data_IF_267913947686
#
_entry.id   IF_267913947686
#
_cell.length_a   1.000
_cell.length_b   1.000
_cell.length_c   1.000
_cell.angle_alpha   90.00
_cell.angle_beta   90.00
_cell.angle_gamma   90.00
#
_symmetry.space_group_name_H-M   'P 1'
#
loop_
_entity.id
_entity.type
_entity.pdbx_description
1 polymer ?
#
# COMPACT_ATOMS: atom_id res chain seq x y z
N UNK A 1 70.10 -2.46 11.33
CA UNK A 1 69.20 -1.90 9.79
C UNK A 1 68.31 -2.21 9.44
N UNK A 2 67.05 -1.75 9.69
CA UNK A 2 65.56 -1.75 8.81
C UNK A 2 65.64 -1.15 7.84
N UNK A 3 65.86 -1.28 6.38
CA UNK A 3 65.28 -0.50 5.50
C UNK A 3 63.41 0.07 5.82
N UNK A 4 63.38 0.50 5.93
CA UNK A 4 61.94 1.03 5.89
C UNK A 4 61.52 1.18 4.17
N UNK A 5 60.63 0.14 4.08
CA UNK A 5 60.15 -0.39 2.66
C UNK A 5 59.60 0.72 2.23
N UNK A 6 59.56 1.89 1.24
CA UNK A 6 58.78 2.81 0.56
C UNK A 6 57.30 2.07 0.62
N UNK A 7 56.60 2.31 1.21
CA UNK A 7 55.15 2.18 1.19
C UNK A 7 54.99 2.40 -0.40
N UNK A 8 53.90 1.63 -1.17
CA UNK A 8 53.78 2.16 -2.60
C UNK A 8 52.00 3.15 -2.44
N UNK A 9 52.34 4.44 -1.75
CA UNK A 9 51.84 5.28 -2.66
C UNK A 9 52.01 5.74 -3.81
N UNK A 10 51.00 4.62 -4.96
CA UNK A 10 51.78 5.16 -6.16
C UNK A 10 51.26 6.26 -6.60
N UNK A 11 52.46 7.01 -7.35
CA UNK A 11 51.72 7.83 -8.15
C UNK A 11 51.01 9.14 -8.39
N UNK A 12 49.67 8.62 -7.71
CA UNK A 12 48.92 10.53 -7.35
C UNK A 12 47.88 9.91 -6.18
N UNK A 13 48.54 10.50 -5.23
CA UNK A 13 47.91 10.57 -3.47
C UNK A 13 47.00 11.58 -3.58
N UNK A 14 46.84 12.10 -4.40
CA UNK A 14 45.64 13.71 -4.33
C UNK A 14 44.60 12.90 -5.18
N UNK A 15 44.90 12.18 -6.64
CA UNK A 15 43.53 11.89 -6.96
C UNK A 15 43.15 10.61 -6.32
N UNK A 16 43.48 9.68 -5.75
CA UNK A 16 42.94 9.09 -5.00
C UNK A 16 42.47 9.66 -3.66
N UNK A 17 42.61 10.21 -2.50
CA UNK A 17 42.50 11.33 -1.98
C UNK A 17 41.04 11.61 -2.57
N UNK A 18 41.21 12.71 -3.33
CA UNK A 18 39.69 13.35 -4.20
C UNK A 18 38.96 12.12 -4.67
N UNK A 19 39.21 11.28 -5.19
CA UNK A 19 37.99 9.76 -5.39
C UNK A 19 37.54 9.81 -3.75
N UNK A 20 38.20 9.01 -3.01
CA UNK A 20 37.54 8.81 -1.62
C UNK A 20 36.77 9.85 -1.13
N UNK A 21 36.80 11.07 -1.50
CA UNK A 21 36.10 12.23 -1.00
C UNK A 21 34.95 12.24 -1.37
N UNK A 22 35.02 12.15 -2.98
CA UNK A 22 33.93 12.47 -3.72
C UNK A 22 32.79 10.92 -3.92
N UNK A 23 33.70 10.03 -3.12
CA UNK A 23 32.60 8.73 -3.09
C UNK A 23 31.91 8.87 -1.72
N UNK A 24 32.65 9.31 -0.61
CA UNK A 24 32.29 9.28 0.55
C UNK A 24 30.90 10.29 0.54
N UNK A 25 30.92 11.08 -0.29
CA UNK A 25 30.30 12.27 -0.30
C UNK A 25 28.59 11.81 -0.89
N UNK A 26 29.13 10.62 -2.06
CA UNK A 26 27.92 10.50 -2.94
C UNK A 26 27.19 9.34 -1.93
N UNK A 27 28.17 8.37 -1.25
CA UNK A 27 27.30 7.49 -0.36
C UNK A 27 27.09 8.21 1.06
N UNK A 28 27.30 9.27 1.70
CA UNK A 28 26.76 10.21 2.28
C UNK A 28 25.28 10.49 2.03
N UNK A 29 25.14 11.04 0.51
CA UNK A 29 23.49 11.76 0.06
C UNK A 29 22.77 10.61 -0.16
N UNK A 30 22.99 9.24 -0.69
CA UNK A 30 22.51 8.17 -0.58
C UNK A 30 21.65 7.50 0.50
N UNK A 31 22.45 7.73 1.52
CA UNK A 31 22.59 7.26 3.03
C UNK A 31 21.41 8.43 3.45
N UNK A 32 21.36 9.64 3.26
CA UNK A 32 20.61 10.72 3.80
C UNK A 32 19.08 10.45 2.99
N UNK A 33 19.11 10.29 2.02
CA UNK A 33 18.31 10.05 1.45
C UNK A 33 17.35 8.92 1.95
N UNK A 34 17.58 7.75 1.76
CA UNK A 34 17.62 6.59 2.07
C UNK A 34 17.07 6.82 3.70
N UNK A 35 17.42 7.40 4.43
CA UNK A 35 17.23 7.88 5.67
C UNK A 35 15.75 9.09 5.99
N UNK A 36 15.82 10.01 4.99
CA UNK A 36 14.94 10.57 5.38
C UNK A 36 13.30 9.86 4.72
N UNK A 37 13.45 8.70 3.80
CA UNK A 37 12.51 7.62 3.10
C UNK A 37 11.85 7.04 4.18
N UNK A 38 13.39 6.66 5.07
CA UNK A 38 12.61 5.68 6.60
C UNK A 38 11.82 6.49 7.41
N UNK A 39 12.50 7.48 7.66
CA UNK A 39 11.65 8.67 9.00
C UNK A 39 10.60 8.75 8.30
N UNK A 40 10.16 9.29 6.98
CA UNK A 40 8.81 9.72 6.90
C UNK A 40 7.78 8.36 7.13
N UNK A 41 8.73 7.18 6.07
CA UNK A 41 7.61 5.92 6.69
C UNK A 41 7.60 5.43 8.35
N UNK A 42 8.17 5.64 8.98
CA UNK A 42 8.27 5.80 10.34
C UNK A 42 6.81 6.25 11.12
N UNK A 43 7.18 7.84 10.52
CA UNK A 43 5.82 8.62 10.86
C UNK A 43 4.82 8.42 10.32
N UNK A 44 4.73 7.84 8.93
CA UNK A 44 3.17 7.64 8.48
C UNK A 44 2.66 5.55 9.37
N UNK A 45 3.84 5.28 9.63
CA UNK A 45 3.32 3.64 10.71
C UNK A 45 2.86 4.21 11.77
N UNK A 46 3.24 4.88 12.85
CA UNK A 46 3.43 5.72 13.92
C UNK A 46 1.87 6.45 13.84
N UNK A 47 1.16 6.97 13.31
CA UNK A 47 0.17 7.28 12.77
C UNK A 47 -1.05 6.08 12.39
N UNK A 48 -0.62 5.27 11.71
CA UNK A 48 -1.83 4.18 11.52
C UNK A 48 -1.78 3.61 12.58
N UNK A 49 -0.62 3.44 13.70
CA UNK A 49 -0.67 2.37 15.14
C UNK A 49 -1.27 3.25 15.85
N UNK A 50 -1.51 5.04 16.03
CA UNK A 50 -2.41 5.13 16.86
C UNK A 50 -3.79 5.30 16.23
N UNK A 51 -4.10 4.76 14.99
CA UNK A 51 -5.73 5.13 14.29
C UNK A 51 -6.07 3.77 14.62
N UNK A 52 -5.52 2.57 14.68
CA UNK A 52 -5.66 1.26 14.44
C UNK A 52 -6.19 0.97 16.04
N UNK A 53 -5.41 1.60 16.57
CA UNK A 53 -6.06 1.65 18.20
C UNK A 53 -7.41 2.47 18.88
N UNK A 54 -7.17 4.02 18.48
CA UNK A 54 -8.13 5.04 19.06
C UNK A 54 -9.21 5.06 17.70
N UNK A 55 -8.92 4.98 16.53
CA UNK A 55 -10.27 6.17 15.83
C UNK A 55 -11.42 5.42 15.78
N UNK A 56 -12.53 5.73 15.74
CA UNK A 56 -14.22 5.03 16.18
C UNK A 56 -14.79 5.70 14.50
N UNK A 57 -14.15 6.16 13.58
CA UNK A 57 -14.91 6.90 12.57
C UNK A 57 -15.09 8.73 13.30
N UNK A 58 -15.66 9.10 12.09
CA UNK A 58 -16.80 10.44 11.90
C UNK A 58 -17.92 10.17 11.97
N UNK A 59 -18.66 11.22 13.16
CA UNK A 59 -19.88 11.30 12.28
C UNK A 59 -19.69 12.79 11.71
N UNK A 60 -20.40 12.64 10.67
CA UNK A 60 -20.19 13.89 9.74
C UNK A 60 -21.26 14.53 9.86
N UNK A 61 -21.83 15.47 10.40
CA UNK A 61 -23.31 16.13 10.91
C UNK A 61 -23.44 16.88 9.57
N UNK A 62 -24.29 17.54 8.52
CA UNK A 62 -24.37 18.30 7.75
C UNK A 62 -23.98 18.51 6.30
N UNK A 63 -22.70 17.51 6.18
CA UNK A 63 -21.71 17.59 5.07
C UNK A 63 -22.45 16.24 4.03
N UNK A 64 -22.87 17.11 3.13
CA UNK A 64 -23.86 16.22 1.79
C UNK A 64 -22.54 15.49 1.02
N UNK A 65 -22.97 14.34 1.69
CA UNK A 65 -22.38 12.61 1.35
C UNK A 65 -22.71 12.29 -0.21
N UNK A 66 -22.13 11.52 -0.83
CA UNK A 66 -22.33 11.04 -2.19
C UNK A 66 -23.50 9.93 -2.04
N UNK A 67 -23.05 9.37 -0.71
CA UNK A 67 -24.59 8.10 -0.49
C UNK A 67 -24.74 8.56 0.67
N UNK A 68 -26.31 8.30 1.41
CA UNK A 68 -26.96 8.06 2.55
C UNK A 68 -26.82 7.07 3.35
N UNK A 69 -26.04 8.15 4.79
CA UNK A 69 -26.14 7.36 5.52
C UNK A 69 -26.97 6.80 6.54
N UNK A 70 -26.76 5.44 7.19
CA UNK A 70 -28.29 5.05 8.31
C UNK A 70 -28.17 5.41 9.73
N UNK A 71 -29.08 5.86 10.39
CA UNK A 71 -28.69 6.57 11.70
C UNK A 71 -27.77 5.40 12.36
N UNK A 72 -26.65 6.19 12.82
CA UNK A 72 -25.45 5.62 13.66
C UNK A 72 -24.41 5.16 13.09
N UNK A 73 -24.40 5.22 11.66
CA UNK A 73 -23.42 4.67 10.73
C UNK A 73 -22.39 5.83 10.53
N UNK A 74 -20.91 5.65 11.05
CA UNK A 74 -20.05 6.12 11.24
C UNK A 74 -19.03 6.55 9.99
N UNK A 75 -18.59 7.66 9.60
CA UNK A 75 -17.36 7.32 8.18
C UNK A 75 -15.92 7.30 8.74
N UNK A 76 -15.54 6.30 7.70
CA UNK A 76 -13.86 6.00 8.45
C UNK A 76 -13.50 6.96 7.14
N UNK A 77 -13.69 6.72 5.83
CA UNK A 77 -12.96 7.35 4.98
C UNK A 77 -13.91 8.17 3.86
N UNK A 78 -13.80 9.09 3.62
CA UNK A 78 -14.45 9.98 2.09
C UNK A 78 -13.39 9.38 0.98
N UNK A 79 -13.46 8.82 -0.15
CA UNK A 79 -12.72 8.65 -1.37
C UNK A 79 -13.48 9.38 -2.42
N UNK A 80 -12.89 10.45 -2.51
CA UNK A 80 -14.25 11.38 -3.25
C UNK A 80 -13.94 11.27 -5.20
N UNK A 81 -12.78 10.49 -5.49
CA UNK A 81 -12.58 10.45 -7.05
C UNK A 81 -11.57 8.54 -7.04
N UNK A 82 -12.66 8.04 -7.34
CA UNK A 82 -12.46 6.37 -7.54
C UNK A 82 -12.98 5.74 -8.68
N UNK A 83 -12.16 4.64 -9.25
CA UNK A 83 -12.74 4.19 -9.98
C UNK A 83 -13.68 2.93 -9.21
N UNK A 84 -15.03 2.57 -9.70
CA UNK A 84 -15.36 0.86 -9.72
C UNK A 84 -14.64 0.73 -11.06
N UNK A 85 -13.56 -0.71 -10.13
CA UNK A 85 -13.70 -2.32 -10.92
C UNK A 85 -14.08 -3.79 -11.24
N UNK A 86 -13.86 -4.13 -11.84
CA UNK A 86 -14.75 -5.25 -11.81
C UNK A 86 -14.07 -6.15 -12.07
N UNK A 87 -13.59 -7.79 -11.90
CA UNK A 87 -13.12 -8.65 -12.43
C UNK A 87 -13.82 -9.27 -13.70
N UNK A 88 -13.01 -9.47 -14.69
CA UNK A 88 -13.61 -9.89 -15.77
C UNK A 88 -13.90 -11.28 -15.81
N UNK A 89 -13.93 -12.36 -15.27
CA UNK A 89 -13.99 -13.98 -14.64
C UNK A 89 -14.08 -13.78 -12.90
N UNK A 90 -14.85 -14.57 -12.25
CA UNK A 90 -14.64 -15.62 -11.14
C UNK A 90 -13.62 -15.84 -10.20
N UNK A 91 -12.89 -16.07 -11.40
CA UNK A 91 -11.77 -17.85 -10.67
C UNK A 91 -10.44 -17.30 -11.74
N UNK A 92 -9.97 -15.70 -12.27
CA UNK A 92 -8.78 -15.42 -12.67
C UNK A 92 -8.00 -15.68 -11.41
N UNK A 93 -6.57 -16.13 -11.99
CA UNK A 93 -5.70 -16.38 -11.31
C UNK A 93 -4.55 -15.35 -11.23
N UNK A 94 -4.32 -14.32 -9.75
CA UNK A 94 -3.60 -13.52 -9.63
C UNK A 94 -4.79 -11.97 -8.97
N UNK A 95 -5.73 -12.36 -8.86
CA UNK A 95 -6.57 -11.72 -8.64
C UNK A 95 -5.95 -11.55 -7.14
N UNK A 96 -6.33 -10.29 -6.45
CA UNK A 96 -5.99 -10.43 -5.10
C UNK A 96 -6.94 -11.04 -3.63
N UNK A 97 -6.18 -11.82 -3.52
CA UNK A 97 -6.80 -12.75 -2.52
C UNK A 97 -7.56 -12.15 -1.06
N UNK A 98 -8.81 -12.28 -0.30
CA UNK A 98 -8.73 -11.61 0.45
C UNK A 98 -8.19 -11.70 1.50
N UNK A 99 -6.60 -10.72 1.95
CA UNK A 99 -5.84 -10.78 3.49
C UNK A 99 -6.11 -9.60 4.44
N UNK A 100 -5.94 -10.33 5.33
CA UNK A 100 -5.81 -9.21 6.32
C UNK A 100 -5.00 -8.64 7.40
N UNK A 101 -3.72 -8.80 6.13
CA UNK A 101 -2.33 -8.46 7.03
C UNK A 101 -2.38 -6.92 5.40
N UNK A 102 -1.97 -5.83 6.12
CA UNK A 102 -1.25 -4.75 5.28
C UNK A 102 0.37 -5.08 4.76
N UNK A 103 0.90 -6.01 4.81
CA UNK A 103 2.31 -6.23 4.58
C UNK A 103 2.43 -6.08 2.83
N UNK A 104 3.23 -5.37 2.48
CA UNK A 104 3.65 -5.53 1.04
C UNK A 104 2.69 -4.66 0.39
N UNK A 105 1.89 -4.04 1.05
CA UNK A 105 0.05 -3.52 0.27
C UNK A 105 0.15 -2.03 0.29
N UNK A 106 0.77 -1.24 1.13
CA UNK A 106 1.09 -0.05 1.61
C UNK A 106 2.05 1.07 0.86
N UNK A 107 2.60 0.31 -0.58
CA UNK A 107 3.50 1.05 -1.53
C UNK A 107 3.15 0.53 -2.78
N UNK A 108 1.83 1.13 -3.12
CA UNK A 108 1.14 0.72 -4.41
C UNK A 108 1.76 1.46 -5.54
N UNK A 109 2.38 1.23 -6.61
CA UNK A 109 2.78 1.91 -7.77
C UNK A 109 1.42 2.18 -8.36
N UNK A 110 1.31 3.66 -9.44
CA UNK A 110 0.53 3.67 -10.28
C UNK A 110 0.72 3.15 -11.88
N UNK A 111 -0.15 2.80 -12.45
CA UNK A 111 0.14 2.03 -13.24
C UNK A 111 -0.85 1.46 -14.25
N UNK A 112 -1.24 0.71 -15.37
CA UNK A 112 -2.20 -0.03 -16.29
C UNK A 112 -2.60 -0.92 -15.05
N UNK A 113 -4.00 -1.30 -15.17
CA UNK A 113 -5.17 -2.41 -14.50
C UNK A 113 -4.40 -3.56 -15.07
N UNK A 114 -4.21 -4.37 -14.24
CA UNK A 114 -4.66 -5.93 -14.27
C UNK A 114 -5.49 -5.80 -15.53
N UNK A 115 -5.16 -7.17 -16.40
CA UNK A 115 -6.00 -7.36 -17.85
C UNK A 115 -7.09 -7.66 -17.55
N UNK A 116 -6.80 -8.54 -15.96
CA UNK A 116 -8.54 -9.49 -15.46
C UNK A 116 -8.80 -8.36 -14.85
N UNK A 117 -8.88 -7.28 -14.54
CA UNK A 117 -10.01 -5.94 -14.24
C UNK A 117 -10.60 -4.76 -14.95
N UNK A 118 -11.67 -4.18 -15.17
CA UNK A 118 -11.82 -3.67 -16.22
C UNK A 118 -12.45 -2.46 -15.06
N UNK A 119 -12.20 -0.82 -15.63
CA UNK A 119 -12.98 0.18 -15.23
C UNK A 119 -14.68 -0.22 -15.44
N UNK A 120 -15.45 0.19 -14.35
CA UNK A 120 -17.18 -0.42 -14.81
C UNK A 120 -17.80 1.58 -14.66
N UNK A 121 -17.03 2.19 -14.01
CA UNK A 121 -18.01 3.30 -13.52
C UNK A 121 -16.60 4.36 -12.77
N UNK A 122 -16.60 5.62 -12.93
CA UNK A 122 -15.63 6.50 -12.14
C UNK A 122 -16.89 7.23 -10.84
N UNK A 123 -16.55 7.63 -9.70
CA UNK A 123 -17.28 8.45 -8.72
C UNK A 123 -16.45 8.64 -7.53
N UNK A 124 -17.51 8.73 -6.25
CA UNK A 124 -16.94 8.84 -4.97
C UNK A 124 -17.25 7.78 -4.42
N UNK A 125 -16.54 6.86 -3.50
CA UNK A 125 -17.10 5.87 -2.25
C UNK A 125 -16.73 6.76 -0.92
N UNK A 126 -17.50 5.87 -0.37
CA UNK A 126 -17.72 6.12 1.61
C UNK A 126 -17.47 4.95 2.10
N UNK A 127 -16.36 4.82 2.81
CA UNK A 127 -16.13 3.74 3.85
C UNK A 127 -16.84 4.14 5.19
N UNK A 128 -17.28 3.47 5.96
CA UNK A 128 -18.18 3.37 6.72
C UNK A 128 -17.89 2.04 7.88
N UNK A 129 -18.13 2.39 9.67
CA UNK A 129 -18.04 1.26 9.73
C UNK A 129 -18.87 -0.26 9.55
N UNK A 130 -19.83 -0.02 8.84
CA UNK A 130 -21.00 -0.66 8.42
C UNK A 130 -20.48 -1.19 7.10
N UNK A 131 -20.40 -0.41 6.07
CA UNK A 131 -20.72 -1.05 4.52
C UNK A 131 -19.14 -0.36 4.09
N UNK A 132 -18.86 -0.67 2.69
CA UNK A 132 -18.38 0.07 1.51
C UNK A 132 -19.38 0.68 0.42
N UNK A 133 -19.73 1.93 0.08
CA UNK A 133 -20.74 2.32 -0.76
C UNK A 133 -19.77 3.03 -1.54
N UNK A 134 -20.23 2.84 -3.07
CA UNK A 134 -19.48 3.71 -4.13
C UNK A 134 -21.14 4.01 -5.10
N UNK A 135 -20.78 5.10 -5.46
CA UNK A 135 -21.86 5.89 -6.20
C UNK A 135 -20.85 7.07 -7.58
N UNK A 136 -21.09 6.43 -8.88
CA UNK A 136 -20.79 6.49 -10.04
C UNK A 136 -21.73 7.41 -10.56
N UNK A 137 -21.88 7.54 -11.78
CA UNK A 137 -22.47 8.03 -12.67
C UNK A 137 -23.52 6.81 -13.47
N UNK A 138 -23.17 5.86 -13.48
CA UNK A 138 -24.17 4.67 -13.84
C UNK A 138 -24.57 3.99 -13.23
N UNK A 139 -23.13 3.58 -11.89
CA UNK A 139 -23.48 2.42 -10.83
C UNK A 139 -23.80 2.81 -9.84
N UNK A 140 -24.19 2.32 -9.05
CA UNK A 140 -23.76 2.68 -7.28
C UNK A 140 -23.55 1.22 -6.77
N UNK A 141 -23.01 1.03 -5.78
CA UNK A 141 -22.63 -0.29 -5.32
C UNK A 141 -22.33 -0.15 -4.01
N UNK A 142 -23.17 -1.13 -2.98
CA UNK A 142 -22.78 -1.42 -1.41
C UNK A 142 -22.20 -3.00 -1.41
N UNK A 143 -21.17 -2.72 -0.47
CA UNK A 143 -20.65 -4.04 -0.01
C UNK A 143 -21.04 -3.83 1.71
N UNK A 144 -21.95 -4.73 2.53
CA UNK A 144 -22.06 -4.87 3.79
C UNK A 144 -20.66 -5.28 4.22
N UNK A 145 -20.02 -4.66 5.20
CA UNK A 145 -18.88 -5.17 5.42
C UNK A 145 -18.84 -6.71 6.50
N UNK A 146 -19.53 -6.75 6.78
CA UNK A 146 -19.98 -8.10 7.75
C UNK A 146 -20.08 -9.06 6.73
N UNK A 147 -20.68 -9.21 5.73
CA UNK A 147 -20.52 -10.29 4.68
C UNK A 147 -19.08 -10.21 3.82
N UNK A 148 -18.51 -9.41 3.46
CA UNK A 148 -17.33 -9.59 2.74
C UNK A 148 -16.27 -10.14 3.46
N UNK A 149 -15.81 -10.85 2.74
CA UNK A 149 -14.63 -12.04 2.98
C UNK A 149 -13.66 -11.60 3.58
N UNK A 150 -13.05 -10.17 3.10
CA UNK A 150 -12.19 -9.40 3.46
C UNK A 150 -11.22 -8.56 2.28
N UNK A 151 -10.89 -7.70 2.20
CA UNK A 151 -10.50 -7.00 1.53
C UNK A 151 -9.36 -7.63 0.68
N UNK A 152 -9.23 -7.50 -0.79
CA UNK A 152 -8.25 -8.19 -1.54
C UNK A 152 -7.10 -6.90 -2.00
N UNK A 153 -6.15 -6.44 -1.50
CA UNK A 153 -4.81 -5.22 -2.09
C UNK A 153 -4.37 -5.96 -2.70
N UNK A 154 -4.17 -5.59 -3.78
CA UNK A 154 -3.01 -5.48 -5.02
C UNK A 154 -1.98 -5.06 -4.23
N UNK A 155 -0.64 -6.06 -4.64
CA UNK A 155 0.53 -5.73 -4.11
C UNK A 155 0.71 -4.59 -4.95
N UNK A 156 1.45 -4.43 -6.20
CA UNK A 156 1.57 -3.54 -6.63
C UNK A 156 1.03 -2.30 -7.49
N UNK A 157 -0.38 -2.56 -7.42
CA UNK A 157 -1.38 -1.62 -8.23
C UNK A 157 -2.31 -1.00 -7.22
N UNK A 158 -2.56 0.68 -6.97
CA UNK A 158 -3.76 0.92 -6.21
C UNK A 158 -5.23 0.45 -6.10
N UNK A 159 -5.46 -1.14 -6.04
CA UNK A 159 -6.74 -1.45 -6.26
C UNK A 159 -6.97 -2.45 -5.50
N UNK A 160 -7.90 -2.43 -4.55
CA UNK A 160 -8.70 -2.86 -3.87
C UNK A 160 -10.08 -3.50 -3.93
N UNK A 161 -10.08 -5.18 -3.75
CA UNK A 161 -11.37 -5.59 -4.16
C UNK A 161 -11.94 -5.98 -3.01
N UNK A 162 -13.66 -5.83 -3.05
CA UNK A 162 -14.21 -6.52 -2.09
C UNK A 162 -15.32 -8.14 -2.41
N UNK A 163 -14.29 -9.02 -1.62
CA UNK A 163 -15.05 -10.35 -2.03
C UNK A 163 -16.37 -10.70 -1.09
N UNK A 164 -17.50 -10.84 -2.22
CA UNK A 164 -18.62 -10.69 -1.20
C UNK A 164 -18.93 -12.35 -1.04
N UNK A 165 -19.46 -12.93 0.50
CA UNK A 165 -19.51 -13.84 0.55
C UNK A 165 -20.20 -14.98 -0.20
N UNK A 166 -20.82 -14.65 -0.98
CA UNK A 166 -21.46 -15.20 -1.96
C UNK A 166 -20.79 -15.75 -3.01
N UNK A 167 -19.52 -15.37 -3.44
CA UNK A 167 -19.07 -15.99 -4.16
C UNK A 167 -18.90 -15.14 -5.51
N UNK A 168 -19.98 -14.12 -5.63
CA UNK A 168 -19.84 -12.74 -6.89
C UNK A 168 -18.80 -12.90 -7.56
N UNK A 169 -18.87 -12.17 -8.55
CA UNK A 169 -17.97 -11.41 -9.25
C UNK A 169 -17.43 -10.46 -8.89
N UNK A 170 -15.63 -10.85 -8.00
CA UNK A 170 -15.63 -9.82 -7.72
C UNK A 170 -15.21 -8.36 -7.79
N UNK A 171 -15.47 -7.22 -6.75
CA UNK A 171 -15.88 -6.09 -7.58
C UNK A 171 -14.63 -5.02 -6.16
N UNK A 172 -14.41 -3.83 -6.68
CA UNK A 172 -13.78 -2.90 -5.87
C UNK A 172 -13.52 -1.76 -6.32
N UNK A 173 -12.65 -1.04 -5.88
CA UNK A 173 -11.78 0.29 -5.95
C UNK A 173 -10.59 0.09 -6.25
N UNK A 174 -10.66 1.38 -7.46
CA UNK A 174 -9.07 1.58 -7.69
C UNK A 174 -8.97 3.30 -7.35
N UNK A 175 -7.98 3.54 -6.18
CA UNK A 175 -7.58 4.38 -6.28
C UNK A 175 -6.54 5.40 -6.72
N UNK A 176 -6.18 7.07 -6.35
CA UNK A 176 -4.85 7.30 -6.82
C UNK A 176 -3.98 6.86 -6.18
N UNK A 177 -2.56 6.78 -6.66
CA UNK A 177 -1.65 5.81 -5.45
C UNK A 177 -1.27 6.50 -4.52
N UNK A 178 -0.97 7.82 -4.50
CA UNK A 178 -1.12 8.91 -3.51
C UNK A 178 -1.85 8.68 -1.98
N UNK A 179 -2.96 8.27 -2.50
CA UNK A 179 -4.05 7.67 -1.70
C UNK A 179 -3.96 6.51 -0.79
N UNK A 180 -3.65 5.52 -1.40
CA UNK A 180 -3.62 4.40 -1.29
C UNK A 180 -3.80 3.43 -0.35
N UNK A 181 -2.23 3.73 0.00
CA UNK A 181 -2.36 3.42 1.29
C UNK A 181 -2.98 3.05 2.53
N UNK A 182 -3.40 4.50 2.17
CA UNK A 182 -4.38 5.38 3.73
C UNK A 182 -5.61 4.79 3.39
N UNK A 183 -6.06 4.12 2.05
CA UNK A 183 -7.76 3.52 1.57
C UNK A 183 -7.37 2.47 2.29
N UNK A 184 -6.59 1.84 1.88
CA UNK A 184 -6.03 0.42 2.54
C UNK A 184 -6.23 0.13 4.34
N UNK A 185 -5.92 0.98 4.14
CA UNK A 185 -5.61 1.31 6.07
C UNK A 185 -7.00 1.43 6.49
N UNK A 186 -7.89 2.21 5.76
CA UNK A 186 -9.47 2.25 6.78
C UNK A 186 -10.09 1.50 6.02
N UNK A 187 -10.01 0.74 4.96
CA UNK A 187 -11.05 -0.32 4.20
C UNK A 187 -10.04 -1.54 5.52
N UNK A 188 -9.78 -1.79 5.66
CA UNK A 188 -9.46 -2.95 6.48
C UNK A 188 -9.43 -2.72 7.85
N UNK A 189 -9.57 -1.27 8.85
CA UNK A 189 -9.61 -1.18 9.78
C UNK A 189 -11.24 -1.43 10.00
N UNK A 190 -12.05 -0.57 8.99
CA UNK A 190 -13.26 -0.98 9.30
C UNK A 190 -14.10 -2.32 8.74
N UNK A 191 -13.63 -3.00 7.78
CA UNK A 191 -13.61 -4.41 7.94
C UNK A 191 -13.41 -4.94 9.83
N UNK A 192 -12.13 -5.03 9.31
CA UNK A 192 -11.34 -5.41 10.88
C UNK A 192 -12.95 -5.28 12.12
N UNK A 193 -13.01 -3.61 12.22
CA UNK A 193 -14.43 -3.26 13.22
C UNK A 193 -15.70 -4.13 12.67
N UNK A 194 -16.04 -4.22 11.77
CA UNK A 194 -17.39 -4.37 11.61
C UNK A 194 -17.46 -6.35 12.07
N UNK A 195 -16.11 -6.92 11.44
CA UNK A 195 -15.68 -8.36 12.24
C UNK A 195 -15.45 -8.52 13.79
N UNK A 196 -14.94 -7.64 14.32
CA UNK A 196 -14.91 -7.67 15.99
C UNK A 196 -13.17 -8.38 15.88
N UNK A 197 -12.29 -8.15 14.67
CA UNK A 197 -11.05 -8.14 14.84
C UNK A 197 -10.34 -7.29 14.72
N UNK A 198 -10.53 -5.88 15.07
CA UNK A 198 -9.74 -5.04 15.63
C UNK A 198 -8.20 -5.35 16.21
N UNK A 199 -7.93 -5.89 16.84
CA UNK A 199 -7.03 -6.35 17.25
C UNK A 199 -5.88 -6.72 17.10
N UNK A 200 -6.33 -7.95 15.75
CA UNK A 200 -5.48 -8.52 14.73
C UNK A 200 -4.68 -6.95 13.76
N UNK A 201 -5.58 -6.17 14.00
CA UNK A 201 -5.73 -5.07 12.71
C UNK A 201 -3.89 -4.23 13.70
N UNK A 202 -4.14 -4.20 15.04
CA UNK A 202 -3.35 -3.71 15.69
C UNK A 202 -2.19 -4.05 15.68
N UNK A 203 -1.89 -5.43 15.44
CA UNK A 203 -0.94 -6.40 15.46
C UNK A 203 -0.32 -6.46 15.01
N UNK A 204 -0.73 -6.74 13.41
CA UNK A 204 -0.55 -6.62 12.01
C UNK A 204 0.58 -5.10 11.94
N UNK A 205 -0.28 -4.01 12.38
CA UNK A 205 0.23 -2.66 12.16
C UNK A 205 1.33 -2.51 13.19
N UNK A 206 2.16 -3.04 14.19
CA UNK A 206 2.74 -3.10 15.00
C UNK A 206 4.08 -4.31 14.41
N UNK A 207 3.58 -5.33 13.81
CA UNK A 207 4.51 -6.32 12.91
C UNK A 207 4.93 -5.12 11.87
N UNK A 208 4.22 -4.55 11.05
CA UNK A 208 4.89 -3.53 10.15
C UNK A 208 5.90 -2.66 10.89
N UNK A 209 5.45 -1.93 12.21
CA UNK A 209 6.23 -1.27 12.77
C UNK A 209 7.91 -1.64 13.40
N UNK A 210 7.52 -3.04 13.49
CA UNK A 210 9.17 -4.11 13.80
C UNK A 210 9.82 -4.13 12.78
N UNK A 211 8.93 -4.63 11.94
CA UNK A 211 9.84 -4.99 10.56
C UNK A 211 10.85 -3.89 10.22
N UNK A 212 9.60 -2.20 9.60
CA UNK A 212 10.01 -1.08 9.60
C UNK A 212 11.65 -0.60 10.15
N UNK A 213 11.65 -0.79 11.43
CA UNK A 213 12.47 -0.60 12.44
C UNK A 213 13.99 -1.52 11.94
N UNK A 214 13.55 -2.76 12.00
CA UNK A 214 14.71 -3.46 11.52
C UNK A 214 15.17 -3.37 10.60
N UNK A 215 14.55 -2.48 9.46
CA UNK A 215 15.35 -1.85 8.09
C UNK A 215 15.82 -1.08 7.78
N UNK A 216 16.19 -0.43 9.42
CA UNK A 216 16.57 0.83 9.07
C UNK A 216 18.08 0.81 8.41
N UNK A 217 18.21 1.95 7.70
CA UNK A 217 19.37 2.35 6.56
C UNK A 217 20.81 2.04 7.74
N UNK A 218 21.86 1.59 7.47
CA UNK A 218 22.92 2.11 8.46
C UNK A 218 23.84 2.89 7.66
N UNK A 219 24.50 4.21 8.73
CA UNK A 219 25.74 4.50 8.20
C UNK A 219 27.15 4.52 7.57
N UNK A 220 27.26 4.50 6.17
CA UNK A 220 28.26 3.76 5.44
C UNK A 220 29.35 4.10 5.72
N UNK A 221 30.80 3.14 6.23
CA UNK A 221 31.78 3.33 6.54
C UNK A 221 32.46 4.45 5.25
N UNK A 222 33.11 5.12 6.47
CA UNK A 222 34.07 6.36 5.41
C UNK A 222 34.98 5.32 4.75
N UNK A 223 35.03 5.87 3.66
CA UNK A 223 36.63 5.28 2.53
C UNK A 223 37.67 6.20 2.46
N UNK A 224 38.98 5.54 2.50
CA UNK A 224 40.40 6.16 2.54
C UNK A 224 40.84 6.44 1.43
N UNK A 225 41.74 6.62 1.22
CA UNK A 225 42.41 7.09 0.14
C UNK A 225 43.24 5.57 -0.95
N UNK A 226 43.34 5.14 0.65
CA UNK A 226 43.59 2.82 0.00
C UNK A 226 42.37 2.14 -0.42
N UNK A 227 41.46 3.08 -0.84
CA UNK A 227 40.18 1.96 -1.08
C UNK A 227 39.91 2.33 -2.96
N UNK A 228 40.88 3.61 -3.13
CA UNK A 228 40.56 4.48 -4.36
C UNK A 228 40.66 2.76 -5.70
N UNK A 229 40.31 2.63 -6.62
CA UNK A 229 40.31 1.57 -7.25
C UNK A 229 41.64 1.76 -8.08
N UNK A 230 42.00 0.65 -8.59
CA UNK A 230 43.87 0.91 -8.90
C UNK A 230 44.08 1.59 -10.85
N UNK A 231 44.71 1.80 -10.71
CA UNK A 231 44.49 2.79 -11.85
C UNK A 231 44.55 2.03 -13.36
N UNK A 232 44.87 0.34 -12.92
CA UNK A 232 44.44 -0.77 -14.58
C UNK A 232 43.11 -0.99 -14.60
N UNK A 233 42.26 -1.29 -13.20
CA UNK A 233 40.86 -1.07 -13.74
C UNK A 233 40.59 0.47 -14.45
N UNK A 234 41.21 1.35 -14.85
CA UNK A 234 40.43 2.53 -15.59
C UNK A 234 40.94 2.10 -16.90
N UNK A 235 42.30 1.91 -17.21
CA UNK A 235 42.70 1.26 -18.65
C UNK A 235 42.02 -0.12 -19.26
N UNK A 236 41.58 -0.98 -18.14
CA UNK A 236 40.75 -2.22 -18.96
C UNK A 236 39.66 -1.47 -19.42
N UNK A 237 39.18 -0.77 -18.85
CA UNK A 237 37.39 0.06 -18.97
C UNK A 237 37.69 1.10 -20.21
N UNK A 238 38.46 1.72 -20.61
CA UNK A 238 38.60 2.27 -21.36
C UNK A 238 39.00 1.28 -22.91
N UNK A 239 40.07 0.33 -22.32
CA UNK A 239 40.29 -0.82 -23.65
C UNK A 239 39.01 -1.56 -23.95
N UNK A 240 37.81 -1.79 -22.84
CA UNK A 240 36.61 -3.00 -23.09
C UNK A 240 35.94 -1.65 -23.91
N UNK A 241 35.80 -0.64 -23.61
CA UNK A 241 34.84 0.58 -24.44
C UNK A 241 35.86 0.79 -25.99
N UNK A 242 36.97 0.78 -26.31
CA UNK A 242 37.57 0.69 -27.33
C UNK A 242 36.86 -0.62 -28.07
N UNK A 243 36.89 -1.93 -27.65
CA UNK A 243 36.49 -2.81 -28.58
C UNK A 243 35.01 -3.02 -28.47
N UNK A 244 34.49 -2.22 -27.61
CA UNK A 244 33.05 -2.06 -28.07
C UNK A 244 32.76 -1.20 -28.95
N UNK A 245 33.58 -0.32 -29.52
CA UNK A 245 33.29 0.94 -30.74
C UNK A 245 34.10 -0.07 -31.97
N UNK A 246 35.03 -0.70 -31.87
CA UNK A 246 35.76 -1.31 -33.21
C UNK A 246 35.00 -2.58 -33.66
N UNK A 247 34.27 -3.25 -32.69
CA UNK A 247 32.80 -3.90 -32.60
C UNK A 247 31.84 -3.33 -33.83
N UNK A 248 31.23 -2.55 -33.47
CA UNK A 248 30.11 -1.38 -33.73
C UNK A 248 30.81 -1.11 -35.02
N UNK A 249 31.59 -1.04 -35.93
CA UNK A 249 32.76 -0.74 -36.67
C UNK A 249 32.99 -1.97 -37.90
N UNK A 250 32.99 -2.99 -37.42
CA UNK A 250 32.95 -4.22 -37.93
C UNK A 250 31.42 -4.78 -38.38
N UNK A 251 31.02 -4.13 -37.00
CA UNK A 251 29.77 -5.34 -37.71
C UNK A 251 28.79 -4.55 -38.49
N UNK A 252 29.03 -3.01 -39.06
CA UNK A 252 28.36 -2.43 -39.94
C UNK A 252 29.01 -2.68 -41.53
N UNK A 253 30.09 -3.49 -41.69
CA UNK A 253 30.79 -3.81 -42.93
C UNK A 253 30.57 -4.93 -43.44
N UNK A 254 29.98 -5.79 -42.78
CA UNK A 254 29.95 -6.98 -43.30
C UNK A 254 28.35 -7.97 -43.73
N UNK A 255 27.42 -6.65 -43.67
CA UNK A 255 25.78 -6.99 -44.52
C UNK A 255 26.53 -6.84 -45.96
N UNK A 256 27.44 -8.42 -46.76
CA UNK A 256 27.29 -8.70 -48.06
C UNK A 256 27.13 -9.74 -48.49
N UNK A 257 26.55 -10.36 -49.35
CA UNK A 257 25.97 -11.53 -50.49
C UNK A 257 26.28 -12.76 -49.96
N UNK A 258 25.07 -13.55 -49.84
CA UNK A 258 24.30 -14.65 -50.07
C UNK A 258 23.33 -14.34 -50.95
N UNK A 259 23.68 -15.08 -51.97
CA UNK A 259 23.32 -15.13 -53.53
C UNK A 259 21.75 -16.08 -53.72
N UNK A 260 20.60 -15.19 -54.00
CA UNK A 260 19.18 -15.65 -54.40
C UNK A 260 18.93 -16.11 -55.67
N UNK A 261 18.68 -17.93 -55.32
CA UNK A 261 18.55 -18.03 -56.50
C UNK A 261 16.74 -18.10 -56.83
N UNK A 262 16.21 -17.63 -57.85
CA UNK A 262 15.17 -17.28 -58.33
C UNK A 262 13.98 -18.94 -58.91
N UNK A 263 13.00 -18.60 -58.34
CA UNK A 263 11.66 -18.92 -58.84
C UNK A 263 10.39 -18.59 -58.66
N UNK A 264 10.16 -17.71 -59.80
CA UNK A 264 8.92 -17.76 -59.86
C UNK A 264 7.54 -17.86 -59.19
N UNK A 265 6.71 -17.06 -58.99
CA UNK A 265 5.42 -16.88 -59.70
C UNK A 265 4.74 -15.41 -58.66
N UNK A 266 4.53 -14.69 -59.17
CA UNK A 266 2.80 -13.43 -58.59
C UNK A 266 1.52 -13.74 -58.38
N UNK A 267 0.85 -13.10 -57.96
CA UNK A 267 0.55 -11.56 -57.02
C UNK A 267 -0.83 -11.84 -56.20
N UNK A 268 -0.20 -11.15 -54.76
CA UNK A 268 -1.89 -10.89 -54.34
C UNK A 268 -1.19 -9.88 -52.54
N UNK A 269 -1.46 -8.39 -52.85
CA UNK A 269 -2.71 -7.54 -52.22
C UNK A 269 -2.05 -6.84 -50.80
N UNK A 270 -1.43 -5.09 -51.21
CA UNK A 270 -1.12 -4.31 -50.22
C UNK A 270 -1.40 -4.30 -48.90
N UNK A 271 -1.45 -3.26 -47.92
CA UNK A 271 -0.52 -2.24 -48.18
C UNK A 271 0.07 -1.54 -47.17
N UNK A 272 0.93 -0.57 -47.31
CA UNK A 272 1.43 0.60 -46.08
C UNK A 272 2.45 0.37 -45.36
N UNK A 273 3.42 1.25 -44.86
CA UNK A 273 3.59 2.55 -44.60
C UNK A 273 5.07 2.60 -44.58
N UNK A 274 5.46 4.34 -45.09
CA UNK A 274 6.53 4.77 -45.30
C UNK A 274 7.36 5.01 -44.36
N UNK A 275 8.47 4.88 -43.44
CA UNK A 275 9.41 5.86 -42.75
C UNK A 275 10.28 6.77 -43.50
N UNK A 276 10.21 8.27 -43.34
CA UNK A 276 10.82 9.25 -43.43
C UNK A 276 12.29 9.24 -42.93
N UNK A 277 13.52 9.37 -43.73
CA UNK A 277 15.01 9.42 -42.87
C UNK A 277 14.83 10.63 -41.53
N UNK A 278 15.97 10.47 -40.75
CA UNK A 278 15.73 10.86 -39.96
C UNK A 278 17.64 11.72 -40.44
N UNK A 279 17.90 13.19 -41.18
CA UNK A 279 18.61 14.38 -41.38
C UNK A 279 19.59 14.12 -40.06
N UNK A 280 21.06 14.22 -39.74
CA UNK A 280 21.48 15.04 -38.52
C UNK A 280 21.24 16.44 -38.74
N UNK A 281 21.47 17.17 -37.08
CA UNK A 281 21.86 18.39 -37.26
C UNK A 281 22.60 18.29 -35.87
N UNK A 282 23.62 19.23 -35.61
CA UNK A 282 23.92 19.44 -34.28
C UNK A 282 23.49 20.28 -32.81
N UNK A 283 23.84 20.09 -31.86
CA UNK A 283 23.45 21.52 -30.29
C UNK A 283 24.31 22.69 -30.49
N UNK A 284 24.35 23.80 -30.38
CA UNK A 284 24.67 24.39 -29.34
C UNK A 284 23.87 24.63 -28.11
N UNK A 285 24.10 25.95 -27.25
CA UNK A 285 24.46 26.17 -25.93
C UNK A 285 23.00 26.31 -25.61
N UNK A 286 23.52 25.89 -23.88
CA UNK A 286 22.47 26.77 -22.88
C UNK A 286 22.66 28.05 -22.39
N UNK A 287 21.39 28.74 -22.55
CA UNK A 287 21.23 29.65 -21.69
C UNK A 287 19.66 30.31 -21.90
N UNK A 288 18.85 30.36 -20.58
CA UNK A 288 18.09 31.34 -20.03
C UNK A 288 17.78 31.29 -18.80
N UNK A 289 17.28 32.46 -18.50
CA UNK A 289 16.73 32.48 -16.71
C UNK A 289 15.30 31.99 -16.62
N UNK A 290 14.53 32.23 -14.95
CA UNK A 290 13.54 31.63 -15.15
C UNK A 290 12.75 33.08 -15.51
N UNK A 291 11.51 33.11 -15.65
CA UNK A 291 10.49 34.50 -15.13
C UNK A 291 9.71 34.22 -14.25
N UNK A 292 9.33 35.29 -13.47
CA UNK A 292 8.54 36.20 -12.41
C UNK A 292 7.03 35.48 -13.06
N UNK A 293 5.68 34.74 -12.51
CA UNK A 293 4.52 34.96 -12.80
C UNK A 293 4.21 36.15 -11.58
N UNK A 294 3.60 37.01 -12.35
CA UNK A 294 2.73 37.88 -11.68
C UNK A 294 1.68 37.29 -11.32
N UNK A 295 0.73 37.27 -9.93
CA UNK A 295 -0.48 37.04 -9.85
C UNK A 295 -1.62 37.82 -9.84
N UNK A 296 -2.18 36.69 -10.89
CA UNK A 296 -3.51 37.91 -11.60
C UNK A 296 -4.69 37.16 -10.74
N UNK A 297 -5.50 38.37 -10.07
CA UNK A 297 -6.59 38.05 -9.29
C UNK A 297 -7.80 37.41 -10.14
N UNK A 298 -8.69 36.83 -9.23
CA UNK A 298 -10.26 36.47 -9.97
C UNK A 298 -11.13 37.84 -9.71
N UNK A 299 -11.57 38.39 -10.59
CA UNK A 299 -12.83 39.35 -10.37
C UNK A 299 -14.25 38.82 -10.40
N UNK A 300 -15.18 38.88 -8.73
CA UNK A 300 -16.13 38.36 -8.96
C UNK A 300 -16.82 39.02 -10.27
N UNK A 301 -18.22 38.52 -10.36
CA UNK A 301 -19.29 38.71 -11.06
C UNK A 301 -20.14 38.67 -9.81
N UNK A 302 -20.92 39.89 -9.77
CA UNK A 302 -22.48 39.83 -9.32
C UNK A 302 -23.48 39.59 -9.41
N UNK A 303 -24.87 39.09 -8.80
CA UNK A 303 -26.38 39.34 -9.04
C UNK A 303 -26.69 38.62 -10.10
N UNK A 304 -27.20 37.75 -9.83
CA UNK A 304 -29.29 37.49 -9.72
C UNK A 304 -30.13 36.76 -8.82
N UNK A 305 -31.27 37.37 -8.04
CA UNK A 305 -31.95 36.24 -7.25
C UNK A 305 -33.15 35.92 -8.28
N UNK A 306 -33.45 34.91 -8.58
CA UNK A 306 -35.03 34.11 -9.10
C UNK A 306 -34.92 32.78 -8.49
N UNK A 307 -36.19 32.21 -7.99
CA UNK A 307 -37.21 32.89 -7.73
C UNK A 307 -38.49 31.38 -6.97
N UNK A 308 -39.12 31.67 -6.14
CA UNK A 308 -39.33 30.63 -4.97
C UNK A 308 -40.42 30.29 -6.01
N UNK A 309 -39.91 28.91 -5.79
CA UNK A 309 -41.04 27.49 -6.60
C UNK A 309 -42.33 27.36 -5.05
N UNK A 310 -43.54 26.89 -5.48
CA UNK A 310 -44.04 26.66 -4.52
C UNK A 310 -44.23 25.07 -4.09
N UNK A 311 -44.61 24.73 -2.75
CA UNK A 311 -44.72 23.66 -2.27
C UNK A 311 -45.79 22.32 -2.68
N UNK A 312 -45.21 21.07 -2.83
CA UNK A 312 -46.26 20.05 -2.80
C UNK A 312 -47.64 19.85 -1.81
N UNK A 313 -48.36 19.76 -2.34
CA UNK A 313 -49.39 19.26 -1.86
C UNK A 313 -49.45 18.06 -0.88
N UNK A 314 -49.68 17.96 0.50
CA UNK A 314 -49.95 16.72 1.10
C UNK A 314 -51.34 16.11 0.48
N UNK A 315 -51.11 14.99 0.70
CA UNK A 315 -52.41 13.36 0.61
C UNK A 315 -53.23 14.05 2.15
N UNK A 316 -54.39 14.20 2.44
CA UNK A 316 -55.10 14.19 3.41
C UNK A 316 -55.91 12.53 3.77
N UNK A 317 -55.10 11.59 4.64
CA UNK A 317 -55.98 10.65 5.09
C UNK A 317 -56.00 10.22 6.47
N UNK A 318 -57.56 10.48 6.46
CA UNK A 318 -58.36 10.69 7.73
C UNK A 318 -58.81 9.08 8.06
N UNK A 319 -58.27 8.75 9.44
CA UNK A 319 -58.20 7.44 9.56
C UNK A 319 -59.56 6.90 10.08
N UNK A 320 -60.35 5.88 9.72
CA UNK A 320 -61.39 5.00 9.61
C UNK A 320 -60.92 3.90 10.55
N UNK A 321 -61.98 4.04 11.67
CA UNK A 321 -62.03 3.39 12.59
C UNK A 321 -63.53 2.58 12.41
N UNK A 322 -62.97 1.42 12.33
CA UNK A 322 -64.35 -0.12 12.38
C UNK A 322 -64.03 -0.86 12.80
N UNK A 323 -64.66 -0.98 13.86
CA UNK A 323 -64.54 -2.30 14.67
C UNK A 323 -65.64 -3.02 14.37
N UNK A 324 -65.09 -4.61 15.07
CA UNK A 324 -65.56 -5.72 15.66
C UNK A 324 -65.55 -7.02 15.06
N UNK A 325 -64.83 -8.19 15.23
CA UNK A 325 -65.13 -9.23 16.27
C UNK A 325 -65.90 -10.60 15.79
N UNK A 326 -65.53 -11.98 15.76
CA UNK A 326 -65.74 -12.90 16.37
C UNK A 326 -64.61 -13.99 16.01
N UNK A 327 -64.07 -14.19 17.34
CA UNK A 327 -64.10 -15.88 17.87
C UNK A 327 -64.13 -17.05 16.52
N UNK A 328 -62.60 -17.50 16.91
CA UNK A 328 -62.94 -19.24 17.10
C UNK A 328 -61.35 -19.35 17.61
N UNK A 329 -61.39 -21.03 18.82
CA UNK A 329 -60.42 -21.16 18.95
C UNK A 329 -59.55 -22.01 18.45
N UNK A 330 -58.55 -22.95 19.32
CA UNK A 330 -57.55 -23.88 18.25
C UNK A 330 -58.05 -25.41 18.75
N UNK A 331 -57.33 -26.36 17.81
CA UNK A 331 -57.37 -27.76 18.43
C UNK A 331 -55.93 -28.24 18.27
N UNK A 332 -56.31 -28.75 19.87
CA UNK A 332 -54.95 -29.78 20.30
C UNK A 332 -55.09 -31.06 20.35
N UNK A 333 -53.55 -31.70 20.05
CA UNK A 333 -53.58 -33.33 20.15
C UNK A 333 -53.61 -34.37 19.32
N UNK A 334 -52.54 -34.80 18.75
CA UNK A 334 -52.80 -36.53 18.14
C UNK A 334 -51.12 -36.88 18.07
N UNK A 335 -50.96 -37.15 18.97
CA UNK A 335 -49.29 -38.27 19.03
C UNK A 335 -49.30 -39.07 17.89
N UNK A 336 -47.71 -40.01 17.89
CA UNK A 336 -47.16 -40.37 16.66
C UNK A 336 -47.56 -42.30 16.62
N UNK A 337 -46.92 -42.77 15.69
CA UNK A 337 -47.30 -44.03 15.34
C UNK A 337 -45.10 -44.49 15.28
N UNK A 338 -44.86 -45.00 16.00
CA UNK A 338 -43.09 -46.29 16.38
C UNK A 338 -43.74 -47.11 15.63
N UNK A 339 -42.50 -47.74 14.98
CA UNK A 339 -42.11 -48.82 14.19
C UNK A 339 -41.07 -48.93 14.44
N UNK A 340 -40.03 -49.49 15.08
CA UNK A 340 -39.73 -50.83 15.69
C UNK A 340 -38.94 -51.91 14.06
N UNK A 341 -38.03 -52.42 14.04
CA UNK A 341 -36.77 -53.12 13.24
C UNK A 341 -35.75 -53.16 13.88
N UNK A 342 -35.60 -54.33 15.17
CA UNK A 342 -34.89 -55.19 16.17
C UNK A 342 -34.27 -56.08 15.21
N UNK A 343 -32.75 -56.45 14.61
CA UNK A 343 -32.12 -57.94 14.85
C UNK A 343 -30.22 -57.72 14.96
N UNK A 344 -29.91 -59.15 15.12
CA UNK A 344 -28.83 -58.88 16.58
C UNK A 344 -27.65 -59.40 16.13
N UNK A 345 -26.86 -59.04 17.38
CA UNK A 345 -25.75 -59.54 18.02
C UNK A 345 -24.77 -60.80 17.18
N UNK A 346 -23.27 -60.27 17.53
CA UNK A 346 -22.50 -61.24 18.31
C UNK A 346 -21.21 -60.99 18.79
N UNK A 347 -20.62 -61.63 19.81
CA UNK A 347 -19.95 -61.29 20.55
C UNK A 347 -18.41 -61.83 20.85
N UNK A 348 -17.16 -61.21 21.25
CA UNK A 348 -15.87 -61.94 21.20
C UNK A 348 -15.70 -60.86 22.21
N UNK A 349 -14.96 -61.82 23.48
CA UNK A 349 -14.22 -61.32 24.35
C UNK A 349 -12.75 -61.62 24.65
N UNK A 350 -11.89 -61.09 24.96
CA UNK A 350 -10.13 -60.93 25.07
C UNK A 350 -10.03 -62.24 25.82
N UNK A 351 -8.52 -62.58 25.96
CA UNK A 351 -7.48 -61.82 27.12
C UNK A 351 -6.16 -61.37 26.08
N UNK A 352 -5.49 -60.66 26.57
CA UNK A 352 -3.82 -61.00 26.89
C UNK A 352 -3.16 -59.28 27.69
N UNK A 353 -2.95 -59.27 29.01
CA UNK A 353 -2.39 -58.01 29.56
C UNK A 353 -0.66 -58.12 29.72
N UNK A 354 0.20 -56.92 29.66
CA UNK A 354 0.63 -55.97 29.81
C UNK A 354 1.63 -55.90 29.44
N UNK A 355 2.67 -54.96 29.15
CA UNK A 355 4.08 -54.47 28.83
C UNK A 355 4.19 -52.92 29.32
N UNK A 356 4.99 -52.79 30.29
CA UNK A 356 5.31 -51.51 31.07
C UNK A 356 5.75 -50.58 30.55
N UNK A 357 5.68 -49.24 30.74
CA UNK A 357 6.71 -48.36 30.08
C UNK A 357 6.98 -47.42 31.09
N UNK A 358 7.86 -46.93 31.23
CA UNK A 358 8.44 -46.41 32.88
C UNK A 358 8.28 -44.70 32.09
N UNK A 359 7.43 -44.30 33.34
CA UNK A 359 7.46 -42.97 33.25
C UNK A 359 9.02 -42.33 33.74
N UNK A 360 9.48 -41.28 32.87
CA UNK A 360 10.71 -40.64 33.43
C UNK A 360 10.61 -39.33 34.46
N UNK A 361 11.24 -39.49 35.16
CA UNK A 361 10.97 -37.92 36.53
C UNK A 361 11.94 -36.83 36.40
N UNK A 362 11.22 -35.85 36.36
CA UNK A 362 12.02 -34.46 36.71
C UNK A 362 12.80 -34.02 37.81
N UNK A 363 14.58 -34.31 37.88
CA UNK A 363 15.16 -34.30 38.90
C UNK A 363 16.37 -32.88 38.13
N UNK A 364 15.65 -31.59 38.58
CA UNK A 364 16.87 -30.69 39.37
C UNK A 364 16.21 -29.58 39.04
N UNK A 365 16.37 -28.77 40.06
CA UNK A 365 16.82 -27.46 40.67
C UNK A 365 18.46 -27.33 40.79
N UNK A 366 19.16 -26.08 40.86
CA UNK A 366 18.76 -25.18 41.67
C UNK A 366 19.21 -23.51 41.35
N UNK A 367 18.90 -22.40 42.07
CA UNK A 367 19.72 -21.64 42.51
C UNK A 367 20.42 -20.52 41.53
N UNK A 368 19.93 -19.08 41.20
CA UNK A 368 20.56 -18.15 40.95
C UNK A 368 19.73 -17.07 41.01
N UNK A 369 19.57 -16.06 42.37
CA UNK A 369 19.28 -14.97 42.13
C UNK A 369 20.05 -13.71 42.32
N UNK A 370 20.41 -12.46 41.73
CA UNK A 370 21.25 -11.86 42.19
C UNK A 370 20.06 -10.54 42.57
N UNK A 371 19.91 -9.89 43.55
CA UNK A 371 19.39 -9.02 44.35
C UNK A 371 19.56 -7.51 44.20
N UNK A 372 19.01 -6.76 44.42
CA UNK A 372 18.72 -5.46 43.87
C UNK A 372 19.72 -4.37 44.89
N UNK A 373 20.25 -3.61 43.52
CA UNK A 373 21.30 -2.74 43.95
C UNK A 373 20.75 -1.22 43.48
N UNK A 374 20.53 -0.25 44.40
CA UNK A 374 21.42 0.84 44.49
C UNK A 374 20.34 1.97 43.35
N UNK A 375 19.71 2.79 44.20
CA UNK A 375 19.25 4.08 43.41
C UNK A 375 20.82 4.85 43.42
N UNK A 376 20.90 6.04 42.44
CA UNK A 376 20.30 7.48 43.25
C UNK A 376 19.30 8.31 42.34
N UNK A 377 19.48 8.93 42.78
CA UNK A 377 19.55 10.72 42.42
C UNK A 377 18.55 11.00 41.94
N UNK A 378 17.34 11.72 42.72
CA UNK A 378 16.42 13.09 42.33
C UNK A 378 17.19 14.35 42.13
N UNK A 379 16.56 15.52 40.71
CA UNK A 379 17.06 16.62 40.91
C UNK A 379 17.97 17.42 40.67
N UNK A 380 17.57 17.91 39.22
CA UNK A 380 18.31 18.98 38.41
C UNK A 380 18.01 19.37 36.99
N UNK A 381 16.49 20.39 37.86
CA UNK A 381 16.00 21.09 37.05
C UNK A 381 16.66 22.29 36.42
N UNK A 382 17.08 22.33 35.10
CA UNK A 382 17.89 23.76 34.88
C UNK A 382 16.33 24.52 35.01
N UNK A 383 16.28 26.05 35.35
CA UNK A 383 15.20 27.61 35.34
C UNK A 383 16.01 28.01 33.90
N UNK A 384 15.06 28.17 32.59
CA UNK A 384 15.67 29.39 32.31
C UNK A 384 16.18 30.57 32.05
N UNK A 385 17.42 30.75 31.68
CA UNK A 385 17.50 32.01 31.77
C UNK A 385 16.94 33.31 30.76
N UNK A 386 16.18 34.64 31.65
CA UNK A 386 15.77 35.52 31.31
C UNK A 386 17.23 36.09 30.62
N UNK A 387 16.67 36.55 29.21
CA UNK A 387 17.74 37.34 28.38
C UNK A 387 16.99 38.81 29.17
N UNK A 388 18.12 39.49 29.74
CA UNK A 388 17.94 40.93 29.55
C UNK A 388 18.08 41.58 28.40
N UNK A 389 17.22 42.30 27.77
CA UNK A 389 17.36 43.51 26.89
C UNK A 389 18.17 44.77 27.82
N UNK A 390 19.07 45.25 26.90
CA UNK A 390 19.56 46.76 26.86
C UNK A 390 19.55 47.27 25.83
N UNK A 391 18.93 48.86 26.21
CA UNK A 391 18.17 49.75 25.48
C UNK A 391 18.83 50.36 24.03
N UNK A 392 17.92 50.89 23.20
CA UNK A 392 18.50 51.99 21.90
C UNK A 392 18.30 53.33 22.40
N UNK A 393 19.63 54.44 22.45
CA UNK A 393 19.83 55.46 22.57
C UNK A 393 19.12 56.50 21.27
N UNK A 394 18.46 56.90 21.66
CA UNK A 394 17.81 58.14 21.05
C UNK A 394 18.61 58.89 20.64
N UNK A 395 18.56 59.60 19.23
CA UNK A 395 19.54 60.92 19.28
C UNK A 395 19.54 61.10 17.54
#
# INVERSE_FOLDING_TARGET
>A
MTARRPDAIGAHPQRRLAWARRENERRRQAYESAARIWRRRAEHLDRLSMEAAGFRGCALPGTALPVPLDDGEVVYRILPAVDLVEATARHLPGLPAPGRTLAGCLDPADGPLPAVLRVVDSGAAVVTDRRVAFAGHDARRDWSLPDVRGPGHHPDRPVTLLHDADGGTPAGLRVPAAGAANTRFYLTLAHAVATGKRQAMVEDVEALRSAHRAARPRPPRPLGPWDAPAERALSQRLAAAGVAAVAVLLGVTSAGTWTATAGQTDPGHRPAARPVAPATTAAPPVSSAPPAAIPVAPSSPAVRPARSAPPPKRPNVTPESGARVLTTAPPVAGSPPARVGDHPSTPVEPPGSPADQVTPVPTASPTGEPGPTGGPGSTGEPSPTVSSEPPHPSG
#
